data_IF_543660775119
#
_entry.id   IF_543660775119
#
_cell.length_a   1.000
_cell.length_b   1.000
_cell.length_c   1.000
_cell.angle_alpha   90.00
_cell.angle_beta   90.00
_cell.angle_gamma   90.00
#
_symmetry.space_group_name_H-M   'P 1'
#
loop_
_entity.id
_entity.type
_entity.pdbx_description
1 polymer ?
#
# COMPACT_ATOMS: atom_id res chain seq x y z
N UNK A 1 10.37 26.29 0.96
CA UNK A 1 8.98 26.84 0.55
C UNK A 1 8.06 25.83 0.75
N UNK A 2 7.61 25.09 1.55
CA UNK A 2 6.17 24.36 1.96
C UNK A 2 5.31 24.23 1.00
N UNK A 3 4.91 22.98 0.39
CA UNK A 3 4.05 23.08 -0.86
C UNK A 3 2.77 22.92 0.12
N UNK A 4 2.21 23.22 -0.61
CA UNK A 4 0.36 23.57 0.51
C UNK A 4 0.51 22.12 0.91
N UNK A 5 -0.14 21.30 1.50
CA UNK A 5 -0.88 20.15 2.04
C UNK A 5 -2.49 20.44 1.59
N UNK A 6 -3.21 20.20 0.72
CA UNK A 6 -4.52 20.16 0.28
C UNK A 6 -4.66 18.80 0.19
N UNK A 7 -4.88 17.82 1.52
CA UNK A 7 -5.75 16.71 1.20
C UNK A 7 -6.18 16.59 2.84
N UNK A 8 -7.29 16.50 2.85
CA UNK A 8 -7.94 16.28 4.06
C UNK A 8 -7.42 15.39 5.01
N UNK A 9 -6.98 15.79 6.48
CA UNK A 9 -5.73 15.05 6.44
C UNK A 9 -7.12 13.60 7.79
N UNK A 10 -6.15 12.80 7.44
CA UNK A 10 -6.10 11.51 8.88
C UNK A 10 -5.93 12.54 10.53
N UNK A 11 -6.83 12.37 11.51
CA UNK A 11 -6.64 12.98 12.40
C UNK A 11 -5.55 12.77 13.27
N UNK A 12 -5.04 14.25 13.93
CA UNK A 12 -3.42 14.05 14.34
C UNK A 12 -3.16 13.16 15.34
N UNK A 13 -4.25 12.67 16.37
CA UNK A 13 -4.08 12.15 17.15
C UNK A 13 -3.92 10.53 16.77
N UNK A 14 -4.89 9.93 15.40
CA UNK A 14 -4.25 8.68 14.55
C UNK A 14 -3.43 8.83 14.16
N UNK A 15 -2.57 9.82 13.49
CA UNK A 15 -1.21 9.72 13.02
C UNK A 15 -0.36 10.09 13.79
N UNK A 16 -0.06 10.77 15.17
CA UNK A 16 0.63 10.27 16.48
C UNK A 16 0.44 8.86 17.02
N UNK A 17 -0.28 8.54 17.16
CA UNK A 17 -0.76 6.86 17.11
C UNK A 17 0.03 6.04 16.30
N UNK A 18 0.23 6.21 14.76
CA UNK A 18 0.48 5.81 13.54
C UNK A 18 2.03 5.52 13.92
N UNK A 19 2.71 6.55 14.13
CA UNK A 19 4.11 7.19 14.39
C UNK A 19 4.59 6.32 16.03
N UNK A 20 3.72 6.16 17.11
CA UNK A 20 3.73 5.55 18.64
C UNK A 20 2.67 4.62 18.34
N UNK A 21 3.04 3.44 18.38
CA UNK A 21 1.90 2.45 18.78
C UNK A 21 1.55 2.24 20.15
N UNK A 22 1.99 2.66 20.62
CA UNK A 22 2.09 2.74 22.00
C UNK A 22 1.14 3.82 23.00
N UNK A 23 1.05 4.92 21.97
CA UNK A 23 -0.32 6.01 22.14
C UNK A 23 -1.58 5.59 22.22
N UNK A 24 -2.70 5.59 23.00
CA UNK A 24 -3.91 5.85 22.79
C UNK A 24 -4.33 6.63 21.94
N UNK A 25 -4.92 6.99 20.89
CA UNK A 25 -5.75 8.13 19.99
C UNK A 25 -6.54 8.69 20.88
N UNK A 26 -7.10 10.23 20.85
CA UNK A 26 -7.96 10.59 21.76
C UNK A 26 -9.14 10.67 20.75
N UNK A 27 -8.98 10.19 19.85
CA UNK A 27 -10.67 9.83 19.33
C UNK A 27 -11.37 8.75 19.91
N UNK A 28 -12.42 8.69 20.23
CA UNK A 28 -13.22 7.34 20.46
C UNK A 28 -12.66 6.10 20.11
N UNK A 29 -12.51 5.47 20.66
CA UNK A 29 -12.38 3.70 20.00
C UNK A 29 -13.77 2.81 19.36
N UNK A 30 -13.71 2.70 18.38
CA UNK A 30 -14.47 2.27 17.97
C UNK A 30 -15.45 0.90 18.59
N UNK A 31 -16.48 1.48 19.48
CA UNK A 31 -17.49 1.74 20.33
C UNK A 31 -17.75 -0.35 19.78
N UNK A 32 -18.32 -0.51 18.46
CA UNK A 32 -18.32 -1.86 17.47
C UNK A 32 -18.35 -1.75 16.47
N UNK A 33 -16.94 -2.72 15.60
CA UNK A 33 -16.75 -2.83 14.50
C UNK A 33 -17.43 -3.31 13.46
N UNK A 34 -18.01 -3.24 12.72
CA UNK A 34 -19.02 -4.28 11.64
C UNK A 34 -18.26 -5.31 11.52
N UNK A 35 -18.98 -6.72 11.96
CA UNK A 35 -18.46 -7.65 11.70
C UNK A 35 -17.76 -8.31 10.46
N UNK A 36 -18.41 -7.78 9.40
CA UNK A 36 -17.45 -7.69 7.98
C UNK A 36 -16.15 -7.47 7.87
N UNK A 37 -15.70 -6.15 9.03
CA UNK A 37 -14.30 -5.50 8.60
C UNK A 37 -13.92 -6.08 9.49
N UNK A 38 -14.11 -6.61 10.44
CA UNK A 38 -13.65 -7.87 11.85
C UNK A 38 -13.12 -8.62 10.82
N UNK A 39 -13.93 -9.58 9.92
CA UNK A 39 -13.52 -10.88 9.62
C UNK A 39 -11.85 -10.67 8.77
N UNK A 40 -11.66 -9.30 7.98
CA UNK A 40 -10.65 -8.74 7.62
C UNK A 40 -9.70 -8.36 8.46
N UNK A 41 -10.32 -7.39 9.43
CA UNK A 41 -8.62 -7.10 9.93
C UNK A 41 -8.17 -7.85 10.87
N UNK A 42 -8.89 -8.86 11.58
CA UNK A 42 -8.41 -10.09 12.35
C UNK A 42 -7.38 -11.03 11.87
N UNK A 43 -7.20 -11.23 10.52
CA UNK A 43 -6.05 -11.83 9.91
C UNK A 43 -4.45 -11.26 9.45
N UNK A 44 -5.34 -9.80 8.93
CA UNK A 44 -4.20 -9.03 8.58
C UNK A 44 -3.08 -8.58 9.40
N UNK A 45 -3.07 -8.40 10.57
CA UNK A 45 -1.96 -8.39 11.66
C UNK A 45 -1.12 -9.72 11.33
N UNK A 46 -1.51 -11.00 11.79
CA UNK A 46 -1.03 -11.90 10.97
C UNK A 46 -0.31 -12.06 9.93
N UNK A 47 -0.50 -11.94 8.50
CA UNK A 47 -0.51 -11.99 7.56
C UNK A 47 0.37 -11.13 7.23
N UNK A 48 0.35 -9.49 7.60
CA UNK A 48 2.01 -8.53 8.08
C UNK A 48 2.87 -9.21 8.05
N UNK A 49 2.80 -10.10 9.51
CA UNK A 49 4.15 -10.68 9.68
C UNK A 49 4.45 -11.53 9.14
N UNK A 50 3.82 -12.61 8.38
CA UNK A 50 3.98 -13.29 7.14
C UNK A 50 4.69 -12.78 5.67
N UNK A 51 4.49 -11.42 5.33
CA UNK A 51 4.02 -10.72 4.32
C UNK A 51 6.08 -9.86 4.73
N UNK A 52 6.17 -9.85 6.11
CA UNK A 52 7.82 -9.14 6.28
C UNK A 52 8.78 -10.57 6.17
N UNK A 53 8.46 -11.77 6.47
CA UNK A 53 9.47 -12.68 6.64
C UNK A 53 9.55 -12.89 4.82
N UNK A 54 8.44 -13.41 4.39
CA UNK A 54 8.68 -13.24 2.88
C UNK A 54 8.67 -12.35 1.90
N UNK A 55 8.67 -11.01 2.52
CA UNK A 55 9.42 -10.15 1.37
C UNK A 55 11.30 -9.72 2.00
N UNK A 56 11.54 -10.57 3.10
CA UNK A 56 13.00 -10.68 3.25
C UNK A 56 13.64 -11.60 2.35
N UNK A 57 12.31 -12.87 2.65
CA UNK A 57 13.14 -14.00 1.96
C UNK A 57 13.30 -13.93 0.25
N UNK A 58 12.61 -12.59 -0.10
CA UNK A 58 12.75 -12.29 -1.78
C UNK A 58 13.68 -11.69 -1.85
N UNK A 59 13.78 -10.38 -1.04
CA UNK A 59 15.61 -10.05 -0.86
C UNK A 59 16.73 -10.98 -1.06
N UNK A 60 16.48 -11.48 -0.29
CA UNK A 60 17.35 -12.46 0.10
C UNK A 60 17.76 -13.64 -1.34
N UNK A 61 17.02 -13.90 -1.89
CA UNK A 61 16.89 -14.58 -3.50
C UNK A 61 17.43 -13.80 -4.21
N UNK A 62 17.10 -12.55 -4.44
CA UNK A 62 17.24 -11.48 -5.43
C UNK A 62 18.77 -11.24 -4.94
N UNK A 63 19.10 -10.96 -4.00
CA UNK A 63 20.81 -10.98 -3.98
C UNK A 63 21.58 -12.15 -4.26
N UNK A 64 21.26 -13.34 -3.90
CA UNK A 64 21.54 -14.61 -4.48
C UNK A 64 21.24 -14.93 -6.05
N UNK A 65 21.07 -14.11 -6.74
CA UNK A 65 20.80 -14.19 -8.19
C UNK A 65 19.77 -15.21 -8.72
N UNK A 66 18.74 -15.44 -7.59
CA UNK A 66 17.83 -16.51 -7.60
C UNK A 66 16.67 -16.07 -9.34
N UNK A 67 16.61 -14.47 -9.46
CA UNK A 67 16.31 -14.33 -10.83
C UNK A 67 17.13 -14.07 -11.90
N UNK A 68 17.15 -15.04 -12.63
CA UNK A 68 18.17 -14.79 -13.71
C UNK A 68 17.44 -14.12 -14.78
N UNK A 69 18.12 -13.39 -15.75
CA UNK A 69 18.16 -12.75 -16.97
C UNK A 69 16.97 -11.54 -16.47
N UNK A 70 16.44 -10.85 -17.45
CA UNK A 70 15.69 -9.82 -17.44
C UNK A 70 14.92 -9.30 -15.75
N UNK A 71 14.33 -10.45 -15.55
CA UNK A 71 13.69 -10.06 -14.50
C UNK A 71 14.28 -10.03 -13.13
N UNK A 72 15.16 -10.40 -13.24
CA UNK A 72 16.22 -10.00 -12.34
C UNK A 72 16.75 -9.20 -12.00
N UNK A 73 17.33 -8.62 -13.55
CA UNK A 73 17.71 -7.00 -13.62
C UNK A 73 16.78 -6.19 -13.09
N UNK A 74 15.53 -6.24 -14.00
CA UNK A 74 14.08 -5.58 -13.27
C UNK A 74 14.12 -5.15 -11.56
N UNK A 75 14.30 -6.41 -11.23
CA UNK A 75 13.71 -6.46 -9.55
C UNK A 75 15.35 -5.49 -8.67
N UNK A 76 16.52 -5.58 -8.93
CA UNK A 76 17.44 -5.37 -8.58
C UNK A 76 17.41 -3.72 -8.90
N UNK A 77 16.85 -3.49 -10.02
CA UNK A 77 16.75 -1.85 -10.37
C UNK A 77 15.50 -1.24 -9.56
N UNK A 78 14.28 -2.17 -9.03
CA UNK A 78 13.40 -1.84 -8.68
C UNK A 78 13.38 -2.31 -6.80
N UNK A 79 14.16 -2.47 -6.01
CA UNK A 79 14.70 -2.89 -5.32
C UNK A 79 13.99 -1.90 -4.18
N UNK A 80 13.49 -2.11 -3.47
CA UNK A 80 12.62 -1.30 -2.41
C UNK A 80 13.85 -0.62 -1.39
N UNK A 81 13.14 1.04 -1.44
CA UNK A 81 14.03 1.13 -0.54
C UNK A 81 14.19 1.10 0.82
N UNK A 82 13.31 0.85 1.41
CA UNK A 82 12.86 0.26 2.59
C UNK A 82 12.80 -0.66 3.01
N UNK A 83 13.83 -1.38 3.90
CA UNK A 83 14.02 -2.95 3.82
C UNK A 83 13.33 -3.66 5.20
N UNK A 84 12.41 -4.40 5.24
CA UNK A 84 11.76 -4.86 6.21
C UNK A 84 13.06 -5.60 7.49
N UNK A 85 12.30 -5.28 8.72
CA UNK A 85 13.94 -5.50 9.73
C UNK A 85 14.13 -6.67 9.42
N UNK A 86 15.24 -7.48 10.33
CA UNK A 86 15.58 -8.56 9.98
C UNK A 86 14.94 -9.54 11.27
N UNK A 87 14.51 -8.49 12.07
CA UNK A 87 13.87 -9.51 13.77
C UNK A 87 12.19 -8.39 13.24
N UNK A 88 11.41 -9.76 13.47
CA UNK A 88 9.98 -8.87 14.02
C UNK A 88 9.83 -8.49 15.48
N UNK A 89 10.21 -7.35 15.58
CA UNK A 89 10.08 -7.02 16.56
C UNK A 89 8.76 -7.62 17.50
N UNK A 90 8.79 -7.63 18.56
CA UNK A 90 7.86 -8.21 20.17
C UNK A 90 7.07 -6.74 20.40
N UNK A 91 5.61 -6.16 20.64
CA UNK A 91 5.28 -5.47 20.68
C UNK A 91 4.25 -4.87 19.78
N UNK A 92 3.50 -3.61 19.90
CA UNK A 92 2.62 -3.57 19.12
C UNK A 92 3.00 -2.38 17.84
N UNK A 93 2.07 -3.00 16.87
CA UNK A 93 2.09 -1.81 15.40
C UNK A 93 0.81 -1.62 15.33
N UNK A 94 0.74 -0.48 14.85
CA UNK A 94 -0.46 0.28 13.95
C UNK A 94 -0.68 -0.03 12.25
N UNK A 95 -1.90 0.29 11.55
CA UNK A 95 -2.18 0.01 10.68
C UNK A 95 -3.20 1.28 10.36
N UNK A 96 -3.06 1.71 9.58
CA UNK A 96 -3.99 3.06 8.93
C UNK A 96 -4.74 2.21 7.89
N UNK A 97 -6.00 2.63 7.36
CA UNK A 97 -6.60 1.95 6.29
C UNK A 97 -7.70 2.98 5.92
N UNK A 98 -8.16 3.36 4.94
CA UNK A 98 -8.93 3.86 4.40
C UNK A 98 -10.33 3.12 3.83
N UNK A 99 -11.34 3.93 4.26
CA UNK A 99 -12.64 3.28 3.01
C UNK A 99 -12.45 3.44 1.50
N UNK A 100 -12.35 2.56 0.95
CA UNK A 100 -12.46 2.81 -0.62
C UNK A 100 -13.85 2.35 -1.15
N UNK A 101 -14.61 2.72 -2.31
CA UNK A 101 -15.53 2.05 -2.81
C UNK A 101 -15.31 0.20 -3.12
N UNK A 102 -14.11 -0.16 -2.93
CA UNK A 102 -14.04 -1.73 -3.19
C UNK A 102 -13.40 -2.81 -1.95
N UNK A 103 -14.14 -1.46 -0.71
CA UNK A 103 -13.71 -1.71 0.87
C UNK A 103 -12.35 -1.22 1.34
N UNK A 104 -12.34 -1.42 2.61
CA UNK A 104 -10.93 -0.92 3.60
C UNK A 104 -9.55 -1.44 2.83
N UNK A 105 -8.62 -0.43 2.29
CA UNK A 105 -7.37 -0.48 2.21
C UNK A 105 -6.55 -0.15 3.50
N UNK A 106 -5.58 -0.50 3.22
CA UNK A 106 -3.84 -0.40 3.92
C UNK A 106 -3.67 0.83 3.05
N UNK A 107 -2.97 2.17 4.24
CA UNK A 107 -2.33 2.71 3.16
C UNK A 107 -1.20 3.88 3.78
N UNK A 108 -0.95 3.44 5.14
CA UNK A 108 0.16 3.52 5.97
C UNK A 108 0.50 2.58 7.36
N UNK A 109 0.99 2.41 7.79
CA UNK A 109 1.74 1.22 8.90
C UNK A 109 3.04 2.40 9.70
N UNK A 110 2.78 2.03 11.02
CA UNK A 110 3.99 1.75 11.46
C UNK A 110 5.18 1.16 11.39
N UNK A 111 5.27 0.09 10.85
CA UNK A 111 5.98 -0.73 10.21
C UNK A 111 6.66 0.43 8.73
N UNK A 112 7.78 0.82 9.10
CA UNK A 112 8.16 1.79 7.95
C UNK A 112 8.30 1.51 6.65
N UNK A 113 8.58 -0.05 6.77
CA UNK A 113 8.92 -0.56 5.45
C UNK A 113 8.15 -0.52 4.60
N UNK A 114 6.65 -0.92 5.18
CA UNK A 114 5.61 -1.33 4.38
C UNK A 114 5.04 0.00 4.06
N UNK A 115 5.17 1.53 3.82
CA UNK A 115 4.93 2.88 3.63
C UNK A 115 5.67 2.85 2.20
N UNK A 116 6.76 2.34 2.10
CA UNK A 116 7.49 2.16 0.30
C UNK A 116 6.30 1.51 -0.59
N UNK A 117 5.82 2.06 -1.44
CA UNK A 117 4.60 1.59 -2.43
C UNK A 117 5.34 0.49 -3.74
N UNK A 118 6.66 0.09 -3.75
CA UNK A 118 7.52 -0.56 -4.10
C UNK A 118 7.11 -1.96 -3.82
N UNK A 119 6.75 -2.29 -2.03
CA UNK A 119 6.72 -3.53 -1.98
C UNK A 119 5.01 -4.07 -2.30
N UNK A 120 3.83 -2.59 -2.38
CA UNK A 120 2.64 -3.17 -3.19
C UNK A 120 3.27 -2.99 -4.49
N UNK A 121 3.66 -2.78 -5.44
CA UNK A 121 4.20 -3.24 -6.65
C UNK A 121 4.63 -4.56 -6.78
N UNK A 122 5.66 -4.60 -6.34
CA UNK A 122 6.10 -6.25 -6.06
C UNK A 122 5.06 -7.43 -5.39
N UNK A 123 4.15 -6.94 -4.68
CA UNK A 123 3.31 -8.03 -4.37
C UNK A 123 1.94 -8.72 -5.74
N UNK A 124 1.44 -7.03 -6.64
CA UNK A 124 1.00 -6.99 -7.10
C UNK A 124 1.43 -7.59 -8.75
N UNK A 125 3.00 -7.73 -8.87
CA UNK A 125 4.01 -7.89 -10.05
C UNK A 125 3.18 -9.45 -10.21
N UNK A 126 2.71 -9.93 -11.69
CA UNK A 126 2.57 -10.98 -11.90
C UNK A 126 3.39 -12.08 -12.11
N UNK A 127 4.53 -11.71 -11.91
CA UNK A 127 5.59 -12.39 -11.93
C UNK A 127 6.72 -12.89 -11.38
N UNK A 128 6.00 -12.40 -9.91
CA UNK A 128 6.30 -12.88 -8.58
C UNK A 128 5.32 -13.62 -7.72
N UNK A 129 4.24 -14.13 -8.28
CA UNK A 129 2.99 -14.54 -7.46
C UNK A 129 3.68 -15.90 -7.22
N UNK A 130 4.62 -16.77 -8.56
CA UNK A 130 5.01 -18.07 -7.75
C UNK A 130 5.94 -18.10 -6.71
N UNK A 131 6.75 -16.98 -6.91
CA UNK A 131 7.67 -16.65 -5.58
C UNK A 131 6.62 -16.84 -4.44
N UNK A 132 6.35 -15.62 -4.10
CA UNK A 132 5.06 -15.04 -3.19
C UNK A 132 4.26 -16.32 -2.99
N UNK A 133 3.55 -17.59 -4.14
CA UNK A 133 2.82 -18.43 -3.55
C UNK A 133 3.72 -19.94 -2.54
N UNK A 134 5.06 -19.89 -3.39
CA UNK A 134 5.92 -20.41 -1.95
C UNK A 134 6.74 -20.05 -0.86
N UNK A 135 6.51 -18.71 -0.40
CA UNK A 135 6.90 -18.11 0.99
C UNK A 135 5.70 -18.07 1.84
N UNK A 136 3.66 -18.10 1.15
CA UNK A 136 3.22 -17.35 1.83
C UNK A 136 1.37 -18.65 1.24
N UNK A 137 1.15 -19.02 2.00
CA UNK A 137 -0.24 -19.24 1.70
C UNK A 137 -0.87 -18.60 0.71
N UNK A 138 -1.38 -19.06 -0.47
CA UNK A 138 -2.41 -18.04 -1.37
C UNK A 138 -3.55 -17.51 -0.53
N UNK A 139 -4.54 -18.19 0.31
CA UNK A 139 -4.89 -16.79 1.01
C UNK A 139 -4.64 -16.01 1.68
N UNK A 140 -3.85 -15.81 2.14
CA UNK A 140 -3.15 -14.72 3.01
C UNK A 140 -2.66 -14.12 1.84
N UNK A 141 -1.98 -14.46 0.96
CA UNK A 141 -1.25 -13.73 -0.15
C UNK A 141 -2.42 -12.66 -0.90
N UNK A 142 -3.80 -13.46 -1.06
CA UNK A 142 -4.70 -12.81 -1.70
C UNK A 142 -5.66 -11.89 -1.06
N UNK A 143 -5.71 -12.35 0.22
CA UNK A 143 -5.85 -11.30 1.11
C UNK A 143 -5.48 -10.01 1.21
N UNK A 144 -4.38 -10.16 1.66
CA UNK A 144 -3.16 -8.82 1.50
C UNK A 144 -3.18 -8.27 0.13
N UNK A 145 -3.34 -8.63 -0.42
CA UNK A 145 -2.77 -8.07 -2.38
C UNK A 145 -4.41 -7.25 -2.15
N UNK A 146 -6.07 -7.82 -1.44
CA UNK A 146 -7.27 -7.33 -1.51
C UNK A 146 -7.07 -5.53 -0.22
N UNK A 147 -6.07 -5.77 0.38
CA UNK A 147 -6.29 -5.22 1.71
C UNK A 147 -5.00 -4.00 1.00
N UNK A 148 -4.41 -4.09 0.57
CA UNK A 148 -2.79 -3.02 0.17
C UNK A 148 -3.58 -2.25 -1.06
N UNK A 149 -2.82 -0.91 -1.74
CA UNK A 149 -3.03 -0.33 -2.57
C UNK A 149 -2.67 -1.03 -3.66
N UNK A 150 -3.34 -0.81 -4.86
CA UNK A 150 -2.09 -1.08 -6.40
C UNK A 150 -1.09 0.52 -6.21
N UNK A 151 0.16 -0.43 -6.73
CA UNK A 151 1.11 0.62 -7.18
C UNK A 151 1.66 -0.29 -8.62
N UNK A 152 2.80 0.54 -8.81
CA UNK A 152 2.96 0.58 -10.07
C UNK A 152 4.51 0.88 -10.56
N UNK A 153 5.71 0.04 -11.19
CA UNK A 153 7.35 0.35 -11.64
C UNK A 153 6.65 1.29 -13.04
N UNK A 154 7.09 2.49 -12.46
CA UNK A 154 6.61 3.23 -13.99
C UNK A 154 8.16 3.20 -14.80
N UNK A 155 7.88 1.73 -15.38
CA UNK A 155 9.13 1.25 -16.39
C UNK A 155 9.03 1.96 -17.90
N UNK A 156 10.16 1.97 -18.63
CA UNK A 156 9.78 2.18 -19.64
C UNK A 156 10.12 1.39 -20.68
N UNK A 157 10.64 0.31 -20.00
CA UNK A 157 10.77 -0.93 -21.23
C UNK A 157 9.06 -1.11 -22.26
N UNK A 158 9.54 -1.53 -23.25
CA UNK A 158 8.36 -1.93 -23.57
C UNK A 158 7.68 -3.37 -23.49
N UNK A 159 6.19 -2.99 -23.33
CA UNK A 159 5.76 -4.43 -23.42
C UNK A 159 5.51 -5.13 -24.33
N UNK A 160 5.51 -6.49 -24.51
CA UNK A 160 4.62 -7.44 -25.76
C UNK A 160 3.67 -6.93 -26.73
N UNK A 161 3.95 -7.29 -27.70
CA UNK A 161 2.59 -6.64 -28.74
C UNK A 161 1.31 -7.89 -27.68
N UNK A 162 -0.06 -7.09 -27.26
CA UNK A 162 -1.17 -7.39 -27.01
C UNK A 162 -1.18 -7.69 -25.32
N UNK A 163 0.17 -7.01 -24.22
CA UNK A 163 0.42 -7.44 -23.18
C UNK A 163 -0.18 -6.12 -22.54
N UNK A 164 -0.30 -5.99 -21.42
CA UNK A 164 -1.08 -5.01 -20.63
C UNK A 164 -0.69 -4.99 -19.30
N UNK A 165 -0.52 -3.20 -18.78
CA UNK A 165 0.16 -3.20 -17.41
C UNK A 165 -0.67 -3.60 -16.85
N UNK A 166 -0.94 -4.59 -15.65
CA UNK A 166 -1.44 -5.13 -14.86
C UNK A 166 -2.52 -4.54 -14.24
N UNK A 167 -3.77 -4.70 -14.19
CA UNK A 167 -4.72 -3.85 -13.17
C UNK A 167 -5.20 -2.81 -13.47
N UNK A 168 -4.04 -2.05 -14.49
CA UNK A 168 -4.86 -0.90 -15.28
C UNK A 168 -5.07 -1.24 -16.70
N UNK A 169 -5.03 -2.54 -17.31
CA UNK A 169 -5.78 -2.90 -18.46
C UNK A 169 -4.97 -1.83 -20.06
N UNK A 170 -4.41 -1.36 -19.68
CA UNK A 170 -3.93 -0.33 -20.97
C UNK A 170 -2.00 -1.04 -21.61
N UNK A 171 -2.07 -0.46 -22.88
CA UNK A 171 -0.78 -1.57 -23.43
C UNK A 171 0.56 -0.73 -23.09
N UNK A 172 0.55 0.71 -22.16
CA UNK A 172 1.56 1.64 -21.58
C UNK A 172 1.06 2.76 -20.99
N UNK A 173 2.10 3.42 -20.69
CA UNK A 173 1.94 4.75 -19.41
C UNK A 173 1.17 5.78 -20.40
N UNK A 174 1.21 6.17 -21.83
CA UNK A 174 0.90 6.98 -22.75
C UNK A 174 -0.95 6.91 -22.62
N UNK A 175 -1.41 5.46 -22.09
CA UNK A 175 -2.63 4.94 -21.81
C UNK A 175 -3.51 5.28 -20.32
N UNK A 176 -2.64 6.16 -19.76
CA UNK A 176 -3.37 6.55 -18.33
C UNK A 176 -3.96 7.62 -18.46
N UNK A 177 -4.17 8.62 -19.17
CA UNK A 177 -5.51 9.62 -19.24
C UNK A 177 -6.20 8.98 -19.47
N UNK A 178 -7.65 9.78 -18.92
CA UNK A 178 -9.16 8.62 -19.11
C UNK A 178 -9.74 7.74 -18.72
N UNK A 179 -8.86 7.03 -17.88
CA UNK A 179 -9.10 5.20 -16.88
C UNK A 179 -9.93 6.21 -15.49
N UNK A 180 -10.42 7.52 -15.26
CA UNK A 180 -11.54 7.76 -14.61
C UNK A 180 -10.37 7.43 -13.28
N UNK A 181 -9.71 8.12 -13.07
CA UNK A 181 -8.81 7.50 -12.04
C UNK A 181 -7.70 8.34 -11.70
N UNK A 182 -7.66 8.64 -10.36
CA UNK A 182 -6.87 9.30 -9.58
C UNK A 182 -5.43 8.67 -9.37
N UNK A 183 -4.17 8.92 -9.90
CA UNK A 183 -3.30 8.41 -9.77
C UNK A 183 -2.22 9.48 -8.85
N UNK A 184 -0.96 9.45 -7.90
CA UNK A 184 0.06 10.16 -7.44
C UNK A 184 1.23 9.09 -8.12
N UNK A 185 2.22 10.58 -8.47
CA UNK A 185 3.92 9.82 -9.26
C UNK A 185 4.43 10.27 -7.24
N UNK A 186 4.80 8.80 -6.97
CA UNK A 186 5.14 9.00 -5.44
C UNK A 186 6.39 9.93 -4.91
N UNK A 187 7.97 9.84 -6.10
CA UNK A 187 8.65 10.51 -6.03
C UNK A 187 9.08 12.26 -6.07
N UNK A 188 8.23 12.53 -7.19
CA UNK A 188 7.72 13.58 -7.60
C UNK A 188 6.94 13.92 -7.39
N UNK A 189 5.82 13.38 -5.73
CA UNK A 189 4.78 14.11 -5.49
C UNK A 189 4.00 14.77 -5.96
N UNK A 190 3.71 14.24 -7.43
CA UNK A 190 2.51 14.73 -8.51
C UNK A 190 1.64 14.02 -8.12
N UNK A 191 0.20 14.98 -7.86
CA UNK A 191 -1.29 13.73 -8.34
C UNK A 191 -1.50 14.12 -10.48
N UNK A 192 -1.94 13.13 -10.51
CA UNK A 192 -2.61 12.62 -11.95
C UNK A 192 -3.84 12.50 -11.78
N UNK A 193 -4.92 13.96 -11.87
CA UNK A 193 -6.72 13.38 -12.24
C UNK A 193 -6.63 13.90 -13.71
N UNK A 194 -7.97 13.43 -13.89
CA UNK A 194 -8.48 13.22 -14.98
C UNK A 194 -8.75 15.63 -15.66
N UNK A 195 -8.81 15.90 -14.24
CA UNK A 195 -9.21 17.55 -14.40
C UNK A 195 -7.58 18.16 -14.90
N UNK A 196 -6.41 17.37 -15.06
CA UNK A 196 -5.28 18.12 -15.28
C UNK A 196 -5.10 17.99 -17.13
N UNK A 197 -4.63 19.10 -17.82
CA UNK A 197 -4.36 19.26 -19.67
C UNK A 197 -3.69 17.81 -19.59
N UNK A 198 -4.38 17.12 -20.68
CA UNK A 198 -3.40 16.24 -21.77
C UNK A 198 -1.76 17.09 -21.48
N UNK A 199 -1.07 17.48 -22.03
CA UNK A 199 -0.01 17.56 -22.47
C UNK A 199 0.96 17.65 -21.31
N UNK A 200 -0.02 18.51 -19.96
CA UNK A 200 0.60 18.18 -18.51
C UNK A 200 0.57 16.91 -17.89
N UNK A 201 -0.34 16.35 -18.31
CA UNK A 201 -0.15 14.53 -18.05
C UNK A 201 0.69 13.90 -18.53
N UNK A 202 1.09 14.25 -19.93
CA UNK A 202 2.60 13.58 -20.58
C UNK A 202 3.87 13.82 -20.08
N UNK A 203 3.48 14.87 -19.86
CA UNK A 203 4.42 15.82 -19.80
C UNK A 203 5.55 15.02 -18.42
N UNK A 204 4.17 14.94 -17.13
CA UNK A 204 4.39 14.36 -16.29
C UNK A 204 5.35 13.24 -16.39
N UNK A 205 4.59 12.14 -17.04
CA UNK A 205 4.82 11.13 -16.97
C UNK A 205 6.53 10.36 -17.78
N UNK A 206 6.70 11.72 -18.85
CA UNK A 206 7.31 11.21 -19.70
C UNK A 206 8.86 11.97 -18.77
N UNK A 207 8.82 12.61 -18.07
CA UNK A 207 9.72 13.49 -17.11
C UNK A 207 9.94 12.30 -16.05
N UNK A 208 9.16 11.15 -15.58
CA UNK A 208 9.15 10.40 -14.08
C UNK A 208 9.58 9.06 -15.23
N UNK A 209 9.37 8.81 -16.48
CA UNK A 209 9.82 7.81 -17.14
C UNK A 209 11.37 8.15 -16.92
N UNK A 210 11.79 9.19 -17.23
CA UNK A 210 12.60 9.65 -17.53
C UNK A 210 14.29 9.30 -16.54
N UNK A 211 13.78 9.55 -15.51
CA UNK A 211 14.11 9.14 -14.44
C UNK A 211 14.53 7.67 -14.12
N UNK A 212 13.67 7.08 -14.67
CA UNK A 212 14.10 5.30 -14.24
C UNK A 212 13.06 4.66 -13.28
N UNK A 213 13.00 5.67 -11.60
CA UNK A 213 12.95 5.13 -10.49
C UNK A 213 11.85 5.65 -9.99
N UNK A 214 10.71 6.38 -10.92
CA UNK A 214 9.12 6.49 -10.72
C UNK A 214 7.82 5.19 -10.07
N UNK A 215 7.20 5.47 -8.83
CA UNK A 215 6.36 4.81 -8.95
C UNK A 215 4.95 5.57 -9.26
N UNK A 216 4.49 5.21 -9.81
CA UNK A 216 2.57 5.11 -9.92
C UNK A 216 1.61 4.42 -8.50
N UNK A 217 1.45 5.22 -8.03
CA UNK A 217 0.20 4.59 -6.50
C UNK A 217 -0.93 5.30 -6.95
N UNK A 218 -1.87 4.48 -6.46
CA UNK A 218 -3.65 4.86 -6.26
C UNK A 218 -3.45 5.66 -4.63
N UNK A 219 -4.02 6.65 -4.71
CA UNK A 219 -3.71 7.35 -3.64
C UNK A 219 -5.46 7.72 -3.09
N UNK A 220 -5.50 7.24 -1.10
CA UNK A 220 -6.29 7.12 -0.98
C UNK A 220 -8.29 8.18 -1.46
N UNK A 221 -8.94 8.00 -1.05
CA UNK A 221 -9.81 8.76 -1.50
C UNK A 221 -10.07 10.05 -0.70
N UNK A 222 -10.23 11.39 -1.17
CA UNK A 222 -10.31 12.49 -0.79
C UNK A 222 -11.37 12.65 0.67
N UNK A 223 -12.44 11.82 0.45
CA UNK A 223 -13.64 11.82 1.36
C UNK A 223 -13.48 10.56 2.20
N UNK A 224 -12.74 9.43 2.23
CA UNK A 224 -12.44 8.48 3.21
C UNK A 224 -12.55 8.37 4.44
N UNK A 225 -13.40 7.53 5.59
CA UNK A 225 -13.42 7.34 6.31
C UNK A 225 -12.52 6.74 6.78
N UNK A 226 -11.55 6.54 7.68
CA UNK A 226 -10.15 6.36 7.92
C UNK A 226 -10.65 5.17 9.37
N UNK A 227 -9.39 4.51 9.82
CA UNK A 227 -9.05 3.65 10.66
C UNK A 227 -8.08 3.34 11.07
N UNK A 228 -7.73 3.52 11.96
CA UNK A 228 -6.64 2.85 12.95
C UNK A 228 -6.55 1.37 13.70
N UNK A 229 -6.29 0.62 12.89
CA UNK A 229 -5.74 -0.58 13.96
C UNK A 229 -4.82 -0.85 14.70
N UNK A 230 -4.89 -1.25 16.06
CA UNK A 230 -3.64 -1.84 16.83
C UNK A 230 -3.85 -2.94 16.65
N UNK A 231 -2.66 -3.53 16.48
CA UNK A 231 -2.10 -4.98 16.98
C UNK A 231 -1.44 -5.37 17.97
N UNK A 232 -0.99 -6.31 18.44
CA UNK A 232 0.19 -6.79 19.34
C UNK A 232 0.69 -8.15 18.92
N UNK A 233 2.16 -8.61 19.01
CA UNK A 233 2.72 -9.72 18.60
C UNK A 233 3.05 -9.88 20.25
N UNK A 234 2.69 -11.28 20.18
CA UNK A 234 3.67 -12.09 21.33
C UNK A 234 3.88 -13.59 21.11
N UNK A 235 4.59 -14.38 22.07
CA UNK A 235 4.84 -15.67 21.35
C UNK A 235 3.79 -16.63 21.13
N UNK A 236 2.76 -16.00 21.31
CA UNK A 236 1.31 -16.42 20.92
C UNK A 236 0.47 -16.25 19.82
N UNK A 237 1.56 -15.39 18.96
CA UNK A 237 0.66 -14.80 17.83
C UNK A 237 0.71 -13.27 17.84
N UNK A 238 -0.01 -13.03 16.46
CA UNK A 238 -0.54 -12.17 16.37
C UNK A 238 -1.99 -11.26 16.60
N UNK A 239 -2.70 -10.49 17.12
CA UNK A 239 -3.67 -10.16 17.54
C UNK A 239 -4.38 -8.94 17.32
N UNK A 240 -5.66 -8.48 16.99
CA UNK A 240 -6.26 -7.31 17.07
C UNK A 240 -6.44 -6.97 18.73
N UNK A 241 -5.85 -5.89 18.78
CA UNK A 241 -6.09 -5.43 20.30
C UNK A 241 -7.00 -4.37 20.35
N UNK A 242 -7.07 -3.57 19.26
CA UNK A 242 -8.17 -2.45 19.37
C UNK A 242 -8.02 -1.76 18.14
N UNK A 243 -9.50 -0.78 18.03
CA UNK A 243 -8.95 0.10 16.39
C UNK A 243 -9.72 0.98 16.66
N UNK A 244 -9.86 2.42 16.10
CA UNK A 244 -10.00 3.58 16.10
C UNK A 244 -10.69 4.04 14.30
N UNK A 245 -12.10 4.75 14.55
CA UNK A 245 -12.71 5.00 13.44
C UNK A 245 -12.68 6.44 13.46
N UNK A 246 -12.31 7.59 12.48
CA UNK A 246 -12.51 8.65 12.24
C UNK A 246 -13.23 9.08 10.65
N UNK A 247 -14.22 9.37 10.96
CA UNK A 247 -14.74 10.15 9.43
C UNK A 247 -14.16 11.62 9.20
N UNK A 248 -14.00 11.75 8.07
CA UNK A 248 -13.28 13.08 7.20
C UNK A 248 -13.97 14.53 7.94
N UNK A 249 -15.06 14.78 8.59
CA UNK A 249 -15.96 15.25 9.35
C UNK A 249 -15.20 15.42 10.75
N UNK A 250 -14.49 14.73 11.35
CA UNK A 250 -14.27 14.55 12.86
C UNK A 250 -15.18 14.33 13.62
N UNK A 251 -16.53 13.71 13.34
CA UNK A 251 -17.53 13.67 13.71
C UNK A 251 -17.04 11.33 13.81
N UNK A 252 -17.18 11.03 15.19
CA UNK A 252 -17.50 9.57 15.71
C UNK A 252 -18.07 9.12 14.44
N UNK A 253 -17.67 8.35 13.71
CA UNK A 253 -18.54 7.69 12.84
C UNK A 253 -19.43 6.58 12.88
N UNK A 254 -20.80 6.63 13.67
CA UNK A 254 -21.11 5.60 13.42
C UNK A 254 -21.28 4.32 12.42
N UNK A 255 -20.58 3.38 12.20
CA UNK A 255 -20.69 2.73 10.99
C UNK A 255 -22.36 1.79 10.67
N UNK A 256 -22.87 2.57 9.98
CA UNK A 256 -24.16 1.83 9.16
C UNK A 256 -23.56 1.16 9.00
N UNK A 257 -24.55 -0.48 9.48
CA UNK A 257 -24.11 -1.45 9.02
C UNK A 257 -24.94 -1.80 7.68
N UNK A 258 -24.42 -2.46 6.53
CA UNK A 258 -24.18 -3.45 5.15
C UNK A 258 -25.08 -4.58 5.96
#
# INVERSE_FOLDING_TARGET
MLAQRTDMPVPESLVRSLEDPTLTPETQAAVELPKPLLKHLRPLGHEVILWQSAARQLLAWLDKGRFAGDPGAFLQRWKPRTEPPAETAEGPFTLLLHEHPEGWRLTQSSLGWMNDPAWAALLHLPALRPAWSSLMRASHLEHLRQMLPQAWFLDSAALPPGSVIAGLGIPGWAGLPGLGKRFRLHRAGRELTDQLPAGEWKAAVEQSLATGEELLVTPPPVAAACLLARFSRNKGGTRLESAWTADTAGRACLVAGL
#
